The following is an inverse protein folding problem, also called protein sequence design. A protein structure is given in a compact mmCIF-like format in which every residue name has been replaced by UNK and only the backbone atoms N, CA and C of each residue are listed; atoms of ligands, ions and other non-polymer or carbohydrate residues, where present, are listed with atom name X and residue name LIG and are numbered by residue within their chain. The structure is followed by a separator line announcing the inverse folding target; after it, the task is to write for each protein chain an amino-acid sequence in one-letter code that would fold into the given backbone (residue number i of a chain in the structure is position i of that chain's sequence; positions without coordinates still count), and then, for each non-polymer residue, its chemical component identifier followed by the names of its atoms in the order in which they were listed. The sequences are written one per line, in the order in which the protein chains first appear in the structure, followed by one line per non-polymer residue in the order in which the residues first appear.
data_IF_622094084167
#
_entry.id   IF_622094084167
#
_cell.length_a   1.000
_cell.length_b   1.000
_cell.length_c   1.000
_cell.angle_alpha   90.00
_cell.angle_beta   90.00
_cell.angle_gamma   90.00
#
_symmetry.space_group_name_H-M   'P 1'
#
loop_
_entity.id
_entity.type
_entity.pdbx_description
1 polymer ?
#
# COMPACT_ATOMS: atom_id res chain seq x y z
N UNK A 1 -32.04 9.42 10.47
CA UNK A 1 -31.13 8.94 10.77
C UNK A 1 -29.57 9.69 10.88
N UNK A 2 -29.19 10.28 12.30
CA UNK A 2 -28.32 10.89 12.90
C UNK A 2 -27.18 10.19 12.50
N UNK A 3 -26.57 10.90 11.58
CA UNK A 3 -24.71 10.51 11.29
C UNK A 3 -24.35 10.59 12.82
N UNK A 4 -23.74 9.46 12.86
CA UNK A 4 -23.06 9.69 14.52
C UNK A 4 -22.01 9.98 14.27
N UNK A 5 -21.18 10.59 15.50
CA UNK A 5 -20.42 11.55 15.67
C UNK A 5 -18.52 10.69 14.80
N UNK A 6 -17.67 11.96 13.78
CA UNK A 6 -16.77 11.28 13.81
C UNK A 6 -15.58 10.59 14.44
N UNK A 7 -15.84 10.91 15.84
CA UNK A 7 -15.16 10.04 16.42
C UNK A 7 -15.17 8.96 16.89
N UNK A 8 -16.79 8.34 16.93
CA UNK A 8 -17.13 6.83 16.68
C UNK A 8 -16.59 6.34 15.81
N UNK A 9 -16.75 6.84 14.50
CA UNK A 9 -16.08 6.01 12.63
C UNK A 9 -14.71 5.74 13.49
N UNK A 10 -13.63 7.08 14.11
CA UNK A 10 -12.71 6.96 14.44
C UNK A 10 -12.51 5.78 15.23
N UNK A 11 -12.81 5.38 16.32
CA UNK A 11 -13.02 4.33 17.31
C UNK A 11 -13.37 3.20 16.72
N UNK A 12 -14.07 2.98 16.08
CA UNK A 12 -14.40 1.73 14.88
C UNK A 12 -13.43 1.48 14.50
N UNK A 13 -13.02 2.18 13.38
CA UNK A 13 -12.12 1.91 12.45
C UNK A 13 -10.57 1.70 13.50
N UNK A 14 -9.82 2.28 14.14
CA UNK A 14 -9.03 1.60 15.30
C UNK A 14 -8.37 0.86 16.14
N UNK A 15 -10.10 0.31 16.35
CA UNK A 15 -10.58 -0.69 17.10
C UNK A 15 -10.05 -2.27 15.67
N UNK A 16 -11.17 -2.14 14.76
CA UNK A 16 -10.82 -2.86 13.94
C UNK A 16 -9.11 -2.84 13.54
N UNK A 17 -8.54 -1.98 12.98
CA UNK A 17 -6.94 -2.01 12.80
C UNK A 17 -6.44 -2.63 13.80
N UNK A 18 -6.76 -2.44 14.96
CA UNK A 18 -6.09 -3.00 16.34
C UNK A 18 -5.81 -4.49 16.21
N UNK A 19 -7.19 -4.97 16.78
CA UNK A 19 -8.06 -6.09 16.42
C UNK A 19 -6.89 -7.03 15.38
N UNK A 20 -7.09 -6.51 14.05
CA UNK A 20 -6.32 -7.05 12.62
C UNK A 20 -4.43 -6.90 13.42
N UNK A 21 -3.77 -6.39 13.64
CA UNK A 21 -2.81 -5.63 14.07
C UNK A 21 -2.55 -7.56 15.34
N UNK A 22 -3.16 -7.38 16.00
CA UNK A 22 -3.12 -8.18 17.40
C UNK A 22 -3.69 -9.77 17.21
N UNK A 23 -4.21 -9.79 16.17
CA UNK A 23 -5.11 -11.40 15.58
C UNK A 23 -3.85 -12.08 14.58
N UNK A 24 -2.50 -11.02 13.93
CA UNK A 24 -2.08 -11.73 13.08
C UNK A 24 -0.59 -12.07 14.22
N UNK A 25 -0.21 -11.28 15.04
CA UNK A 25 1.11 -11.51 16.06
C UNK A 25 1.38 -12.84 16.24
N UNK A 26 0.02 -14.05 17.15
CA UNK A 26 0.84 -15.13 17.30
C UNK A 26 0.95 -15.97 16.31
N UNK A 27 0.42 -15.50 14.75
CA UNK A 27 0.69 -17.05 13.64
C UNK A 27 1.78 -16.30 12.53
N UNK A 28 2.53 -15.10 12.91
CA UNK A 28 3.72 -14.51 12.14
C UNK A 28 4.96 -15.44 12.17
N UNK A 29 4.91 -15.78 10.10
CA UNK A 29 6.16 -16.08 9.91
C UNK A 29 7.26 -16.10 10.74
N UNK A 30 8.06 -17.55 10.83
CA UNK A 30 9.37 -17.45 11.42
C UNK A 30 10.30 -17.83 10.88
N UNK A 31 10.00 -17.43 9.22
CA UNK A 31 11.03 -18.11 8.45
C UNK A 31 10.84 -17.48 7.27
N UNK A 32 11.85 -17.47 6.27
CA UNK A 32 11.60 -16.76 4.83
C UNK A 32 10.85 -17.90 3.81
N UNK A 33 9.38 -17.28 3.98
CA UNK A 33 8.10 -18.20 3.83
C UNK A 33 8.40 -18.85 2.29
N UNK A 34 9.32 -18.35 1.19
CA UNK A 34 8.97 -18.54 -0.06
C UNK A 34 10.34 -17.78 -0.90
N UNK A 35 10.50 -18.09 -2.39
CA UNK A 35 11.58 -17.57 -2.84
C UNK A 35 11.56 -16.43 -3.13
N UNK A 36 10.92 -15.54 -3.01
CA UNK A 36 10.64 -14.06 -3.09
C UNK A 36 10.75 -13.44 -1.67
N UNK A 37 10.40 -13.77 -0.70
CA UNK A 37 10.76 -13.76 0.74
C UNK A 37 12.42 -13.34 1.12
N UNK A 38 13.34 -14.76 0.28
CA UNK A 38 14.44 -15.14 0.45
C UNK A 38 15.12 -13.96 -0.64
N UNK A 39 14.74 -13.73 -1.73
CA UNK A 39 15.19 -12.31 -2.45
C UNK A 39 14.89 -10.66 -1.93
N UNK A 40 13.88 -10.80 -1.39
CA UNK A 40 13.51 -9.69 -0.36
C UNK A 40 14.47 -9.78 1.24
N UNK A 41 15.28 -10.23 1.49
CA UNK A 41 15.92 -10.71 2.52
C UNK A 41 17.66 -10.30 2.00
N UNK A 42 17.89 -10.91 1.00
CA UNK A 42 18.89 -10.79 0.11
C UNK A 42 18.89 -9.48 -0.07
N UNK A 43 17.83 -8.97 -0.58
CA UNK A 43 17.95 -7.37 -0.93
C UNK A 43 18.21 -5.77 0.21
N UNK A 44 18.22 -6.37 1.59
CA UNK A 44 18.34 -5.97 2.27
C UNK A 44 19.98 -5.60 2.47
N UNK A 45 20.64 -6.68 2.00
CA UNK A 45 22.14 -6.48 2.35
C UNK A 45 22.58 -5.31 1.01
N UNK A 46 22.57 -6.24 -0.62
CA UNK A 46 22.75 -5.81 -1.68
C UNK A 46 21.56 -5.57 -2.46
N UNK A 47 21.11 -4.59 -2.71
CA UNK A 47 20.14 -4.13 -3.63
C UNK A 47 20.57 -4.06 -4.98
N UNK A 48 20.49 -5.12 -5.93
CA UNK A 48 20.56 -5.84 -7.38
C UNK A 48 19.59 -6.07 -7.50
N UNK A 49 18.44 -5.63 -8.58
CA UNK A 49 17.66 -6.13 -9.17
C UNK A 49 18.56 -7.13 -10.56
N UNK A 50 19.28 -7.03 -11.13
CA UNK A 50 20.09 -8.01 -12.15
C UNK A 50 19.98 -9.35 -11.46
N UNK A 51 20.86 -9.19 -9.77
CA UNK A 51 21.01 -10.44 -9.92
C UNK A 51 19.82 -10.96 -8.49
N UNK A 52 18.43 -10.55 -9.21
CA UNK A 52 17.33 -11.02 -8.65
C UNK A 52 16.88 -10.29 -7.17
N UNK A 53 17.78 -9.38 -6.33
CA UNK A 53 17.75 -8.95 -5.03
C UNK A 53 17.21 -7.22 -5.04
N UNK A 54 15.93 -7.45 -5.15
CA UNK A 54 15.02 -8.66 -5.35
C UNK A 54 14.17 -8.73 -6.75
N UNK A 55 13.62 -9.81 -6.57
CA UNK A 55 13.10 -10.36 -7.77
C UNK A 55 13.03 -9.03 -8.89
N UNK A 56 12.74 -9.06 -10.53
CA UNK A 56 11.89 -7.87 -10.91
C UNK A 56 10.77 -7.94 -10.56
N UNK A 57 10.35 -6.57 -10.39
CA UNK A 57 10.17 -4.88 -10.86
C UNK A 57 11.37 -4.54 -10.31
N UNK A 58 11.52 -5.22 -9.16
CA UNK A 58 12.87 -4.20 -8.40
C UNK A 58 11.93 -3.86 -6.60
N UNK A 59 10.57 -3.48 -6.45
CA UNK A 59 9.72 -3.27 -5.42
C UNK A 59 10.91 -2.37 -4.37
N UNK A 60 11.54 -1.41 -5.13
CA UNK A 60 12.60 -0.62 -4.08
C UNK A 60 12.30 -0.23 -2.44
N UNK A 61 10.93 0.41 -2.63
CA UNK A 61 10.39 1.67 -1.40
C UNK A 61 10.06 0.65 -0.40
N UNK A 62 9.82 -0.62 -0.97
CA UNK A 62 9.34 -2.22 0.33
C UNK A 62 10.52 -2.58 0.51
N UNK A 63 11.69 -2.58 -0.15
CA UNK A 63 12.78 -3.17 0.59
C UNK A 63 13.98 -1.73 1.16
N UNK A 64 13.39 -0.35 0.47
CA UNK A 64 13.95 0.53 1.90
C UNK A 64 13.37 0.36 2.74
N UNK A 65 11.75 0.21 3.36
CA UNK A 65 10.76 -0.22 4.16
C UNK A 65 11.50 -1.06 5.20
N UNK A 66 11.95 -2.18 4.73
CA UNK A 66 12.53 -3.77 4.85
C UNK A 66 13.65 -3.41 5.91
N UNK A 67 14.16 -2.13 5.35
CA UNK A 67 15.84 -1.89 5.43
C UNK A 67 15.42 -0.80 7.02
N UNK A 68 14.64 0.05 7.30
CA UNK A 68 14.07 1.02 8.20
C UNK A 68 14.46 0.23 8.98
N UNK A 69 13.21 -1.01 8.89
CA UNK A 69 12.88 -1.85 10.59
C UNK A 69 13.56 -2.88 10.74
N UNK A 70 14.58 -3.15 9.58
CA UNK A 70 15.81 -4.42 9.80
C UNK A 70 16.51 -4.06 10.66
N UNK A 71 16.85 -2.33 10.28
CA UNK A 71 18.08 -1.67 11.38
C UNK A 71 17.86 -1.72 13.22
N UNK A 72 16.67 -2.12 13.40
CA UNK A 72 15.88 -2.36 15.04
C UNK A 72 15.84 -3.62 15.37
N UNK A 73 15.76 -4.56 14.33
CA UNK A 73 15.17 -6.14 14.63
C UNK A 73 15.83 -6.92 14.02
N UNK A 74 17.24 -6.55 13.54
CA UNK A 74 18.15 -7.21 13.27
C UNK A 74 17.99 -9.15 12.21
N UNK A 75 16.82 -8.91 12.02
CA UNK A 75 16.00 -9.82 11.51
C UNK A 75 15.10 -9.85 10.05
N UNK A 76 15.67 -9.88 9.03
CA UNK A 76 14.96 -9.70 7.79
C UNK A 76 13.23 -10.72 7.84
N UNK A 77 13.29 -11.30 8.46
CA UNK A 77 11.98 -12.42 8.35
C UNK A 77 11.15 -11.51 9.41
N UNK A 78 11.61 -11.10 10.43
CA UNK A 78 10.85 -10.38 11.42
C UNK A 78 10.73 -8.98 10.78
N UNK A 79 11.31 -8.69 10.29
CA UNK A 79 11.20 -7.21 9.57
C UNK A 79 9.81 -6.82 8.68
N UNK A 80 9.86 -7.49 7.49
CA UNK A 80 9.26 -7.80 6.53
C UNK A 80 7.58 -8.31 7.08
N UNK A 81 7.53 -9.31 8.04
CA UNK A 81 6.58 -10.32 8.81
C UNK A 81 6.35 -8.94 9.21
N UNK A 82 6.60 -7.89 10.21
CA UNK A 82 6.34 -6.66 11.30
C UNK A 82 5.69 -5.51 9.91
N UNK A 83 6.07 -5.23 8.85
CA UNK A 83 5.69 -4.06 8.03
C UNK A 83 4.43 -5.23 7.32
N UNK A 84 4.37 -6.36 7.00
CA UNK A 84 3.04 -7.17 6.69
C UNK A 84 1.63 -6.86 7.44
N UNK A 85 2.03 -7.12 8.96
CA UNK A 85 1.27 -7.16 9.91
C UNK A 85 1.13 -5.64 9.81
N UNK A 86 1.82 -4.45 9.91
CA UNK A 86 1.44 -2.87 10.18
C UNK A 86 0.40 -2.90 8.83
N UNK A 87 0.56 -3.49 7.67
CA UNK A 87 0.17 -3.02 6.52
C UNK A 87 -1.65 -3.91 6.77
N UNK A 88 -1.35 -4.69 7.06
CA UNK A 88 -2.94 -5.31 7.31
C UNK A 88 -3.99 -4.50 8.23
N UNK A 89 -3.57 -3.83 9.43
CA UNK A 89 -3.99 -3.03 10.09
C UNK A 89 -4.44 -1.68 9.57
N UNK A 90 -3.13 -1.24 8.70
CA UNK A 90 -3.71 0.01 8.15
C UNK A 90 -4.71 0.28 6.79
N UNK A 91 -4.47 -1.22 6.11
CA UNK A 91 -5.53 -1.69 5.27
C UNK A 91 -7.12 -2.06 5.63
N UNK A 92 -7.06 -2.56 6.78
CA UNK A 92 -8.68 -2.36 7.13
C UNK A 92 -9.18 -1.21 7.74
N UNK A 93 -7.95 -0.29 8.01
CA UNK A 93 -8.32 1.02 8.77
C UNK A 93 -9.05 2.00 7.44
N UNK A 94 -8.44 1.89 6.30
CA UNK A 94 -8.53 2.70 5.21
C UNK A 94 -10.04 2.13 4.88
N UNK A 95 -9.71 0.67 4.56
CA UNK A 95 -11.19 -0.25 3.85
C UNK A 95 -12.50 0.28 4.86
N UNK A 96 -12.45 0.71 6.12
CA UNK A 96 -13.78 1.23 6.75
C UNK A 96 -14.02 2.55 6.30
N UNK A 97 -12.84 3.43 6.19
CA UNK A 97 -13.03 4.63 5.51
C UNK A 97 -13.89 4.84 4.01
N UNK A 98 -13.28 3.70 3.24
CA UNK A 98 -13.07 3.80 2.03
C UNK A 98 -15.41 3.34 1.87
N UNK A 99 -15.37 2.16 2.91
CA UNK A 99 -16.68 2.10 2.67
C UNK A 99 -17.85 2.68 3.49
N UNK A 100 -17.31 3.38 4.31
CA UNK A 100 -18.33 4.58 4.84
C UNK A 100 -18.71 5.89 4.12
N UNK A 101 -17.77 5.64 3.24
CA UNK A 101 -17.95 7.01 2.15
C UNK A 101 -18.37 6.48 1.12
N UNK A 102 -18.83 5.18 0.53
CA UNK A 102 -19.78 4.90 -0.46
C UNK A 102 -20.59 4.49 0.05
N UNK A 103 -21.01 4.17 1.40
CA UNK A 103 -22.26 3.48 2.02
C UNK A 103 -22.26 4.05 3.34
N UNK A 104 -22.60 2.94 4.29
CA UNK A 104 -23.45 3.29 5.35
C UNK A 104 -22.31 2.77 6.22
N UNK A 105 -22.37 2.96 7.76
CA UNK A 105 -21.44 2.41 8.84
C UNK A 105 -21.52 0.33 9.00
N UNK A 106 -23.02 0.18 8.83
CA UNK A 106 -23.20 -1.33 9.26
C UNK A 106 -22.37 -1.76 7.99
N UNK A 107 -22.33 -1.23 6.69
CA UNK A 107 -21.49 -1.84 5.50
C UNK A 107 -20.27 -1.58 5.63
N UNK A 108 -19.48 -0.13 6.01
CA UNK A 108 -18.60 -0.25 6.70
C UNK A 108 -17.58 -1.19 7.69
N UNK A 109 -18.29 -1.75 8.80
CA UNK A 109 -18.04 -2.49 9.81
C UNK A 109 -18.04 -3.73 8.98
N UNK A 110 -18.95 -4.36 7.94
CA UNK A 110 -18.91 -5.80 7.59
C UNK A 110 -17.77 -5.57 6.87
N UNK A 111 -17.69 -4.72 5.82
CA UNK A 111 -16.47 -4.69 4.94
C UNK A 111 -15.23 -5.33 5.48
N UNK A 112 -14.96 -4.16 6.85
CA UNK A 112 -13.57 -4.15 7.29
C UNK A 112 -13.18 -5.13 8.05
N UNK A 113 -14.45 -5.87 8.28
CA UNK A 113 -14.42 -7.29 9.52
C UNK A 113 -14.01 -8.43 8.65
N UNK A 114 -15.08 -8.48 7.55
CA UNK A 114 -15.06 -9.57 6.45
C UNK A 114 -13.28 -9.62 6.04
N UNK A 115 -12.74 -8.28 5.35
CA UNK A 115 -11.38 -8.38 4.92
C UNK A 115 -10.68 -8.74 6.33
N UNK A 116 -10.30 -8.57 7.26
CA UNK A 116 -9.96 -8.90 8.77
C UNK A 116 -9.89 -10.20 8.86
N UNK A 117 -11.06 -10.72 8.54
CA UNK A 117 -11.29 -12.03 9.02
C UNK A 117 -10.49 -13.18 7.52
N UNK A 118 -10.71 -12.51 5.90
CA UNK A 118 -11.12 -13.02 5.42
C UNK A 118 -9.40 -13.63 4.98
N UNK A 119 -8.92 -15.23 4.96
CA UNK A 119 -8.18 -16.77 4.89
C UNK A 119 -6.95 -15.86 4.09
N UNK A 120 -7.28 -15.06 2.78
CA UNK A 120 -6.44 -14.77 1.80
C UNK A 120 -5.46 -13.65 2.87
N UNK A 121 -6.37 -12.24 3.22
CA UNK A 121 -5.63 -11.45 3.61
C UNK A 121 -5.24 -11.53 4.97
N UNK A 122 -5.41 -12.20 5.75
CA UNK A 122 -4.77 -13.12 6.96
C UNK A 122 -3.42 -13.63 6.74
N UNK A 123 -3.30 -14.74 5.48
CA UNK A 123 -2.11 -15.35 5.54
C UNK A 123 -1.20 -14.26 4.72
N UNK A 124 -1.40 -13.44 3.76
CA UNK A 124 -0.50 -12.47 3.49
C UNK A 124 -0.22 -11.56 4.60
N UNK A 125 -1.21 -11.06 5.35
CA UNK A 125 -1.10 -10.57 6.76
C UNK A 125 0.43 -10.48 7.92
N UNK A 126 0.71 -11.91 7.45
CA UNK A 126 1.34 -12.35 8.44
C UNK A 126 3.03 -13.32 7.64
N UNK A 127 2.97 -13.19 6.20
CA UNK A 127 3.86 -13.60 5.19
C UNK A 127 4.58 -12.01 5.04
N UNK A 128 5.93 -11.92 5.10
CA UNK A 128 7.05 -11.27 5.18
C UNK A 128 6.85 -10.59 3.23
N UNK A 129 5.20 -10.66 2.69
CA UNK A 129 5.21 -10.33 1.46
C UNK A 129 4.70 -9.15 0.86
N UNK A 130 4.78 -8.37 -0.24
CA UNK A 130 4.01 -7.23 -0.82
C UNK A 130 3.04 -6.82 -0.50
N UNK A 131 1.97 -7.56 -0.47
CA UNK A 131 0.52 -7.91 -0.59
C UNK A 131 -0.31 -7.00 0.45
N UNK A 132 0.38 -7.30 1.35
CA UNK A 132 -0.62 -6.29 2.00
C UNK A 132 -0.23 -4.81 2.79
N UNK A 133 1.13 -4.75 1.79
CA UNK A 133 1.45 -3.41 1.39
C UNK A 133 0.09 -2.72 -0.32
N UNK A 134 0.06 -3.50 -0.79
CA UNK A 134 0.14 -3.38 -2.50
C UNK A 134 -2.03 -3.37 -1.89
N UNK A 135 -2.67 -4.13 -0.93
CA UNK A 135 -3.75 -4.00 -0.42
C UNK A 135 -3.84 -2.55 0.08
N UNK A 136 -3.15 -1.76 0.99
CA UNK A 136 -2.82 -0.60 1.65
C UNK A 136 -2.89 0.29 0.52
N UNK A 137 -1.74 0.52 -0.51
CA UNK A 137 -2.08 1.77 -1.96
C UNK A 137 -2.82 1.80 -2.52
N UNK A 138 -3.33 0.44 -2.79
CA UNK A 138 -4.68 0.02 -3.59
C UNK A 138 -6.10 0.54 -2.98
N UNK A 139 -6.17 0.16 -1.91
CA UNK A 139 -7.54 0.83 -0.89
C UNK A 139 -7.41 2.44 -0.30
N UNK A 140 -6.29 3.11 -0.41
CA UNK A 140 -5.56 4.66 -0.35
C UNK A 140 -6.07 5.34 -1.67
N UNK A 141 -5.57 4.65 -2.39
CA UNK A 141 -5.64 5.34 -3.94
C UNK A 141 -7.47 5.45 -4.47
N UNK A 142 -7.84 4.19 -3.90
CA UNK A 142 -9.54 3.87 -4.26
C UNK A 142 -10.34 4.53 -3.44
N UNK A 143 -10.04 4.88 -1.98
CA UNK A 143 -10.38 6.20 -1.29
C UNK A 143 -10.74 7.55 -1.54
N UNK A 144 -9.29 7.98 -2.37
CA UNK A 144 -9.04 9.18 -2.77
C UNK A 144 -9.88 9.30 -3.76
N UNK A 145 -9.16 8.54 -4.87
CA UNK A 145 -10.30 8.40 -6.25
C UNK A 145 -12.04 8.32 -5.79
N UNK A 146 -12.29 7.94 -5.11
CA UNK A 146 -13.82 8.36 -5.10
C UNK A 146 -14.40 9.18 -4.40
N UNK A 147 -13.36 9.89 -3.20
CA UNK A 147 -13.82 11.02 -3.44
C UNK A 147 -13.56 12.22 -4.26
N UNK A 148 -12.43 12.02 -5.26
CA UNK A 148 -12.27 12.51 -6.40
C UNK A 148 -13.91 12.77 -7.53
N UNK A 149 -14.16 11.59 -7.85
CA UNK A 149 -15.27 11.37 -8.28
C UNK A 149 -16.41 12.09 -7.75
N UNK A 150 -16.47 12.22 -6.29
CA UNK A 150 -17.24 13.51 -5.59
C UNK A 150 -17.16 14.98 -6.18
N UNK A 151 -16.24 14.90 -6.66
CA UNK A 151 -15.94 16.10 -7.24
C UNK A 151 -14.69 17.11 -6.08
N UNK A 152 -13.88 16.40 -5.56
CA UNK A 152 -12.97 16.56 -4.60
C UNK A 152 -11.29 16.74 -5.46
N UNK A 153 -11.50 18.08 -5.94
CA UNK A 153 -10.12 18.02 -6.56
C UNK A 153 -8.45 17.77 -5.71
N UNK A 154 -8.60 18.65 -4.29
CA UNK A 154 -7.83 18.23 -3.38
C UNK A 154 -7.26 16.18 -3.65
N UNK A 155 -8.63 16.32 -3.18
CA UNK A 155 -8.99 14.02 -3.46
C UNK A 155 -8.33 13.45 -4.47
N UNK A 156 -8.46 14.34 -5.95
CA UNK A 156 -7.93 13.81 -7.16
C UNK A 156 -6.08 13.90 -7.18
N UNK A 157 -5.55 15.35 -6.52
CA UNK A 157 -4.15 14.83 -6.20
C UNK A 157 -3.62 14.21 -5.40
N UNK A 158 -4.51 13.76 -4.42
CA UNK A 158 -3.91 13.22 -3.08
C UNK A 158 -3.82 11.78 -4.13
N UNK A 159 -5.02 11.44 -4.62
CA UNK A 159 -4.85 10.08 -4.81
C UNK A 159 -4.23 9.99 -6.25
N UNK A 160 -3.70 10.77 -6.62
CA UNK A 160 -2.20 10.84 -8.05
C UNK A 160 -1.19 10.72 -7.37
N UNK A 161 -0.93 11.18 -6.00
CA UNK A 161 0.42 11.41 -5.19
C UNK A 161 0.84 9.86 -4.39
N UNK A 162 -0.22 9.09 -4.10
CA UNK A 162 -0.84 8.28 -3.80
C UNK A 162 -0.37 7.11 -4.44
N UNK A 163 -1.12 6.88 -5.88
CA UNK A 163 -0.54 6.12 -6.75
C UNK A 163 0.63 5.72 -7.27
N UNK A 164 1.32 7.11 -7.09
CA UNK A 164 2.78 7.29 -8.00
C UNK A 164 3.74 6.51 -6.89
N UNK A 165 3.35 7.11 -5.53
CA UNK A 165 4.04 6.44 -4.56
C UNK A 165 4.03 4.81 -4.49
N UNK A 166 2.67 4.84 -4.55
CA UNK A 166 2.78 3.05 -4.40
C UNK A 166 3.30 2.13 -4.81
N UNK A 167 3.26 2.83 -6.61
CA UNK A 167 4.06 2.24 -7.41
C UNK A 167 5.35 1.62 -7.11
N UNK A 168 6.50 2.57 -6.62
CA UNK A 168 7.32 1.76 -6.47
C UNK A 168 7.40 0.83 -4.53
N UNK A 169 6.11 0.80 -4.07
CA UNK A 169 5.66 -1.12 -3.03
C UNK A 169 5.42 -1.64 -4.32
N UNK A 170 4.75 -1.48 -5.49
CA UNK A 170 4.54 -2.58 -6.07
C UNK A 170 4.02 -1.74 -7.70
N UNK A 171 4.66 -2.27 -8.73
CA UNK A 171 4.53 -1.25 -10.22
C UNK A 171 3.12 -2.00 -10.50
N UNK A 172 2.15 -3.23 -10.22
CA UNK A 172 1.00 -3.41 -10.28
C UNK A 172 0.21 -2.22 -10.09
N UNK A 173 0.24 -1.51 -8.76
CA UNK A 173 -0.77 -0.82 -8.48
C UNK A 173 -1.15 0.82 -9.34
N UNK A 174 0.40 1.16 -9.88
CA UNK A 174 0.06 2.11 -10.75
C UNK A 174 -0.42 1.68 -12.10
N UNK A 175 -0.03 0.90 -12.62
CA UNK A 175 -0.76 0.66 -13.88
C UNK A 175 -2.21 -0.37 -14.01
N UNK A 176 -2.30 -0.62 -12.59
CA UNK A 176 -3.68 -1.34 -12.92
C UNK A 176 -4.89 0.17 -12.22
N UNK A 177 -4.62 1.08 -11.61
CA UNK A 177 -5.29 2.09 -10.79
C UNK A 177 -4.99 2.99 -11.49
N UNK A 178 -4.16 3.24 -12.90
CA UNK A 178 -4.32 4.78 -13.27
C UNK A 178 -5.49 4.65 -14.17
N UNK A 179 -6.38 4.01 -14.74
CA UNK A 179 -7.48 3.96 -14.96
C UNK A 179 -8.80 4.15 -14.45
N UNK A 180 -8.66 4.06 -13.05
CA UNK A 180 -9.53 4.12 -12.12
C UNK A 180 -9.20 6.03 -11.79
N UNK A 181 -8.07 6.14 -11.13
CA UNK A 181 -7.52 7.69 -10.55
C UNK A 181 -8.16 8.26 -12.31
N UNK A 182 -8.03 8.05 -12.91
CA UNK A 182 -8.31 8.83 -14.42
C UNK A 182 -9.42 9.07 -14.57
N UNK A 183 -10.27 8.14 -14.87
CA UNK A 183 -11.69 7.77 -14.90
C UNK A 183 -12.54 8.56 -13.47
N UNK A 184 -11.90 8.90 -12.34
CA UNK A 184 -12.45 9.11 -11.31
C UNK A 184 -12.37 10.80 -11.26
N UNK A 185 -11.00 11.70 -11.47
CA UNK A 185 -10.78 12.78 -11.86
C UNK A 185 -11.52 13.25 -13.04
N UNK A 186 -11.55 12.79 -14.21
CA UNK A 186 -11.92 13.21 -15.31
C UNK A 186 -13.79 13.29 -15.63
N UNK A 187 -14.07 12.38 -14.50
CA UNK A 187 -15.90 12.56 -14.54
C UNK A 187 -16.70 13.03 -13.45
N UNK A 188 -15.52 13.41 -12.11
CA UNK A 188 -15.85 13.62 -11.15
C UNK A 188 -15.49 14.72 -10.92
N UNK A 189 -14.36 15.46 -11.16
CA UNK A 189 -13.76 17.13 -11.09
C UNK A 189 -14.08 17.55 -11.99
N UNK A 190 -14.13 17.08 -13.05
CA UNK A 190 -14.35 17.93 -14.66
C UNK A 190 -13.56 18.79 -15.09
N UNK A 191 -12.08 18.94 -14.91
CA UNK A 191 -11.18 19.93 -15.22
C UNK A 191 -10.39 19.41 -15.87
N UNK A 192 -9.63 19.54 -16.99
CA UNK A 192 -8.70 19.15 -17.92
C UNK A 192 -7.23 19.68 -17.02
N UNK A 193 -7.21 20.58 -16.29
CA UNK A 193 -6.17 20.90 -15.78
C UNK A 193 -5.58 20.28 -14.20
N UNK A 194 -6.74 19.89 -13.68
CA UNK A 194 -6.95 18.60 -12.38
C UNK A 194 -5.91 17.67 -13.03
N UNK A 195 -6.55 16.87 -14.17
CA UNK A 195 -6.16 15.88 -14.69
C UNK A 195 -4.74 16.05 -15.15
N UNK A 196 -3.77 17.30 -15.48
CA UNK A 196 -2.80 17.38 -16.11
C UNK A 196 -1.58 17.56 -15.02
N UNK A 197 -2.38 18.60 -13.72
CA UNK A 197 -1.52 18.38 -12.78
C UNK A 197 -1.73 17.18 -11.55
N UNK A 198 -2.92 16.62 -11.87
CA UNK A 198 -2.51 14.96 -11.13
C UNK A 198 -1.43 13.82 -11.97
N UNK A 199 -1.03 14.10 -13.01
CA UNK A 199 -0.06 13.76 -14.46
C UNK A 199 1.20 14.08 -13.89
N UNK A 200 1.09 15.27 -13.47
CA UNK A 200 2.48 15.39 -13.00
C UNK A 200 2.98 14.99 -11.97
N UNK A 201 1.81 15.42 -11.09
CA UNK A 201 2.23 14.20 -9.54
C UNK A 201 2.65 13.07 -9.41
N UNK A 202 2.03 12.10 -10.54
CA UNK A 202 2.38 10.95 -10.44
C UNK A 202 3.72 10.77 -11.00
N UNK A 203 4.09 11.31 -12.21
CA UNK A 203 5.53 11.94 -12.97
C UNK A 203 6.24 11.68 -11.47
N UNK A 204 5.86 12.52 -10.63
CA UNK A 204 7.14 13.28 -9.78
C UNK A 204 7.41 12.03 -9.17
N UNK A 205 6.07 11.50 -8.27
CA UNK A 205 6.17 10.68 -7.34
C UNK A 205 6.75 9.08 -7.69
N UNK A 206 6.83 9.08 -9.01
CA UNK A 206 7.10 7.93 -9.48
C UNK A 206 8.32 7.79 -10.02
N UNK A 207 8.91 9.18 -10.29
CA UNK A 207 10.56 9.46 -10.07
C UNK A 207 11.37 9.06 -9.12
N UNK A 208 10.68 9.47 -7.79
CA UNK A 208 11.35 9.53 -6.13
C UNK A 208 12.09 7.67 -6.13
N UNK A 209 10.82 7.24 -6.90
CA UNK A 209 11.63 5.29 -6.53
C UNK A 209 11.78 4.96 -7.99
N UNK A 210 12.08 5.51 -9.17
CA UNK A 210 12.19 4.66 -10.44
C UNK A 210 13.77 5.27 -10.61
N UNK A 211 14.09 6.55 -10.36
CA UNK A 211 15.56 6.57 -10.39
C UNK A 211 16.60 6.16 -9.57
N UNK A 212 16.65 6.16 -8.52
CA UNK A 212 17.19 5.41 -7.39
C UNK A 212 17.34 3.51 -7.64
N UNK A 213 15.92 3.20 -7.93
CA UNK A 213 15.98 1.83 -8.69
C UNK A 213 16.59 1.94 -10.00
N UNK A 214 17.00 2.23 -10.69
CA UNK A 214 17.69 2.13 -12.04
C UNK A 214 19.02 2.50 -11.97
N UNK A 215 19.17 3.46 -10.87
CA UNK A 215 20.71 4.30 -10.60
C UNK A 215 21.77 2.57 -9.70
N UNK A 216 20.79 2.45 -8.92
CA UNK A 216 21.19 0.60 -8.23
C UNK A 216 21.27 -0.52 -8.76
N UNK A 217 20.76 -0.30 -9.77
CA UNK A 217 20.89 -1.77 -10.47
C UNK A 217 21.43 -1.18 -11.52
N UNK A 218 21.96 0.00 -12.17
CA UNK A 218 23.04 0.11 -13.48
C UNK A 218 24.49 0.30 -12.89
N UNK A 219 24.48 0.56 -11.67
CA UNK A 219 25.87 0.06 -10.79
C UNK A 219 26.74 -1.05 -11.01
N UNK A 220 25.61 -2.02 -11.10
CA UNK A 220 25.96 -3.37 -10.60
C UNK A 220 26.83 -4.34 -12.22
N UNK A 221 26.30 -3.32 -13.15
CA UNK A 221 26.88 -4.02 -14.82
C UNK A 221 27.89 -3.11 -14.95
N UNK A 222 28.66 -2.12 -14.40
CA UNK A 222 29.99 -1.31 -14.38
C UNK A 222 31.17 -2.17 -13.46
N UNK A 223 31.36 -3.46 -12.99
CA UNK A 223 32.40 -4.32 -12.60
C UNK A 223 32.43 -5.32 -12.67
#
# INVERSE_FOLDING_TARGET
MSRPTPRLDFACAGTLSLLTVLSRLPYRARMLYNWDAVQFALALREYDVAKHQPHPPGYILYVALGRLVNAWLDDPTAAYVFLAVLFSGLTTFVVYYLALAIYDRTTALAAATLLAVSPLFWFYGSVGLTYAGEALGASAVAYFAFRALRGSEMDAWLAAGYLGLAGGLRQSILLLLLPLWLGATALGVRRARAVAVGLGIIAVTAMTWLLPMIWLTGRSRRC
#
